data_IF_834824131944
#
_entry.id   IF_834824131944
#
_cell.length_a   1.000
_cell.length_b   1.000
_cell.length_c   1.000
_cell.angle_alpha   90.00
_cell.angle_beta   90.00
_cell.angle_gamma   90.00
#
_symmetry.space_group_name_H-M   'P 1'
#
loop_
_entity.id
_entity.type
_entity.pdbx_description
1 polymer ?
#
# COMPACT_ATOMS: atom_id res chain seq x y z
N UNK A 1 -20.79 10.10 6.46
CA UNK A 1 -19.73 9.03 6.79
C UNK A 1 -20.50 7.49 6.36
N UNK A 2 -19.86 6.54 5.57
CA UNK A 2 -20.51 5.39 4.82
C UNK A 2 -19.95 4.15 6.25
N UNK A 3 -21.21 3.87 6.83
CA UNK A 3 -21.16 2.22 7.23
C UNK A 3 -22.26 1.57 6.87
N UNK A 4 -21.50 0.34 6.50
CA UNK A 4 -21.86 -0.92 6.19
C UNK A 4 -21.22 -1.73 5.44
N UNK A 5 -22.05 -2.40 4.19
CA UNK A 5 -21.31 -3.16 3.40
C UNK A 5 -21.52 -2.82 2.29
N UNK A 6 -20.64 -3.24 1.41
CA UNK A 6 -20.65 -2.94 -0.51
C UNK A 6 -19.96 -3.54 -1.42
N UNK A 7 -20.56 -4.02 -2.34
CA UNK A 7 -19.42 -4.52 -3.39
C UNK A 7 -18.10 -3.53 -3.71
N UNK A 8 -17.21 -3.71 -3.85
CA UNK A 8 -15.67 -2.95 -4.30
C UNK A 8 -16.33 -2.58 -5.65
N UNK A 9 -15.56 -1.01 -5.13
CA UNK A 9 -15.35 -0.45 -6.76
C UNK A 9 -13.83 -0.36 -6.93
N UNK A 10 -13.76 -1.55 -8.36
CA UNK A 10 -12.51 -1.81 -9.06
C UNK A 10 -12.37 -0.93 -10.42
N UNK A 11 -10.80 -0.48 -10.75
CA UNK A 11 -10.28 -0.46 -11.47
C UNK A 11 -10.61 -1.37 -12.87
N UNK A 12 -11.64 -1.41 -13.23
CA UNK A 12 -12.02 -2.97 -14.08
C UNK A 12 -12.67 -1.91 -15.47
N UNK A 13 -12.20 -2.30 -16.54
CA UNK A 13 -12.83 -1.65 -17.77
C UNK A 13 -13.08 -2.66 -18.64
N UNK A 14 -13.97 -3.35 -19.36
CA UNK A 14 -14.66 -4.27 -20.24
C UNK A 14 -13.56 -5.70 -19.74
N UNK A 15 -14.11 -5.84 -18.30
CA UNK A 15 -13.50 -7.45 -17.51
C UNK A 15 -11.81 -7.06 -17.78
N UNK A 16 -11.04 -6.37 -17.92
CA UNK A 16 -9.88 -6.24 -17.47
C UNK A 16 -9.24 -4.91 -16.43
N UNK A 17 -8.25 -5.90 -16.33
CA UNK A 17 -7.43 -4.70 -15.64
C UNK A 17 -6.89 -3.41 -15.89
N UNK A 18 -7.68 -1.96 -15.53
CA UNK A 18 -7.54 -0.49 -16.09
C UNK A 18 -6.64 -0.04 -15.49
N UNK A 19 -4.94 -0.52 -15.33
CA UNK A 19 -4.11 0.55 -14.81
C UNK A 19 -3.92 1.44 -14.80
N UNK A 20 -3.01 2.77 -13.91
CA UNK A 20 -2.28 3.81 -14.21
C UNK A 20 -1.78 3.83 -15.47
N UNK A 21 -0.62 2.63 -15.96
CA UNK A 21 -0.07 2.40 -17.42
C UNK A 21 -1.10 2.07 -18.31
N UNK A 22 -2.25 1.90 -18.08
CA UNK A 22 -3.00 1.30 -19.18
C UNK A 22 -4.07 3.11 -19.47
N UNK A 23 -4.53 3.38 -18.49
CA UNK A 23 -5.64 4.48 -18.69
C UNK A 23 -4.80 6.08 -18.98
N UNK A 24 -3.45 6.04 -18.69
CA UNK A 24 -2.49 7.15 -18.92
C UNK A 24 -1.95 7.10 -19.40
N UNK A 25 -0.62 6.16 -19.16
CA UNK A 25 0.61 5.85 -19.91
C UNK A 25 0.60 5.63 -22.00
N UNK A 26 -0.11 4.74 -21.70
CA UNK A 26 -0.20 4.24 -23.35
C UNK A 26 -1.25 4.91 -23.78
N UNK A 27 -2.16 5.77 -23.61
CA UNK A 27 -2.57 7.02 -24.70
C UNK A 27 -1.40 8.14 -25.34
N UNK A 28 -0.65 8.13 -23.83
CA UNK A 28 0.34 9.00 -23.67
C UNK A 28 1.40 8.58 -24.83
N UNK A 29 1.81 7.73 -24.91
CA UNK A 29 2.95 7.32 -25.55
C UNK A 29 3.07 7.65 -27.34
N UNK A 30 2.08 8.18 -27.49
CA UNK A 30 2.50 8.97 -29.00
C UNK A 30 2.50 10.28 -28.89
N UNK A 31 2.94 10.91 -28.33
CA UNK A 31 3.35 12.28 -27.78
C UNK A 31 4.53 12.62 -28.26
N UNK A 32 5.01 13.18 -29.16
CA UNK A 32 6.49 13.55 -29.08
C UNK A 32 7.35 14.09 -27.77
N UNK A 33 6.27 14.50 -26.93
CA UNK A 33 7.42 15.09 -25.87
C UNK A 33 7.07 14.50 -24.59
N UNK A 34 7.27 13.09 -24.91
CA UNK A 34 7.23 12.09 -23.72
C UNK A 34 8.04 11.17 -24.55
N UNK A 35 9.22 10.85 -23.11
CA UNK A 35 9.99 9.85 -23.71
C UNK A 35 9.80 9.10 -22.47
N UNK A 36 10.00 7.73 -22.26
CA UNK A 36 9.98 6.49 -21.37
C UNK A 36 11.09 5.68 -21.07
N UNK A 37 12.21 5.78 -20.32
CA UNK A 37 13.16 5.26 -20.05
C UNK A 37 12.72 4.01 -19.15
N UNK A 38 13.20 2.64 -19.45
CA UNK A 38 12.43 1.81 -18.72
C UNK A 38 14.11 1.23 -18.39
N UNK A 39 14.00 0.33 -17.14
CA UNK A 39 15.31 -0.50 -16.28
C UNK A 39 16.25 0.47 -16.53
N UNK A 40 16.21 1.73 -15.64
CA UNK A 40 16.71 2.66 -14.91
C UNK A 40 16.85 2.77 -14.16
N UNK A 41 18.07 2.52 -12.73
CA UNK A 41 17.59 2.40 -11.42
C UNK A 41 18.37 3.82 -11.15
N UNK A 42 17.48 4.63 -10.21
CA UNK A 42 18.22 6.23 -10.09
C UNK A 42 18.85 6.31 -8.73
N UNK A 43 20.30 6.40 -9.06
CA UNK A 43 20.79 6.57 -8.20
C UNK A 43 21.10 7.99 -6.80
N UNK A 44 20.87 8.79 -7.72
CA UNK A 44 21.04 10.37 -7.01
C UNK A 44 20.59 11.47 -7.59
N UNK A 45 19.94 12.77 -7.12
CA UNK A 45 19.80 13.81 -7.58
C UNK A 45 20.66 14.55 -7.83
N UNK A 46 20.65 15.32 -8.65
CA UNK A 46 21.80 16.48 -9.06
C UNK A 46 21.58 17.71 -9.00
N UNK A 47 22.56 18.41 -8.17
CA UNK A 47 22.32 19.85 -7.68
C UNK A 47 23.23 20.92 -8.53
N UNK A 48 22.54 21.94 -8.27
CA UNK A 48 23.57 22.95 -8.64
C UNK A 48 23.36 24.42 -7.77
N UNK A 49 23.82 24.78 -6.30
CA UNK A 49 23.62 25.16 -5.12
C UNK A 49 22.52 24.20 -4.55
N UNK A 50 21.28 25.49 -4.25
CA UNK A 50 20.12 24.83 -3.51
C UNK A 50 18.71 24.22 -4.61
N UNK A 51 19.44 24.21 -6.29
CA UNK A 51 18.50 23.85 -7.05
C UNK A 51 18.54 22.17 -7.97
N UNK A 52 17.60 21.68 -7.71
CA UNK A 52 17.49 20.03 -8.13
C UNK A 52 17.59 20.37 -10.07
N UNK A 53 18.70 20.00 -10.55
CA UNK A 53 18.62 20.05 -12.02
C UNK A 53 19.10 19.21 -13.16
N UNK A 54 18.45 17.74 -12.22
CA UNK A 54 18.52 16.08 -12.92
C UNK A 54 18.63 15.41 -11.76
N UNK A 55 18.82 13.93 -12.53
CA UNK A 55 18.79 12.69 -11.44
C UNK A 55 19.75 11.88 -12.35
N UNK A 56 20.89 11.10 -11.86
CA UNK A 56 21.48 10.53 -12.22
C UNK A 56 20.99 8.74 -12.45
N UNK A 57 21.07 8.02 -13.42
CA UNK A 57 20.52 7.04 -13.45
C UNK A 57 21.21 5.59 -13.54
N UNK A 58 21.24 4.16 -13.65
CA UNK A 58 22.14 3.16 -13.98
C UNK A 58 21.24 2.31 -15.10
N UNK A 59 21.99 2.54 -16.12
CA UNK A 59 21.23 1.94 -16.98
C UNK A 59 21.42 0.47 -17.48
N UNK A 60 20.90 -0.25 -18.31
CA UNK A 60 20.97 -1.67 -17.88
C UNK A 60 22.13 -2.35 -18.78
N UNK A 61 22.95 -1.75 -18.75
CA UNK A 61 24.42 -2.07 -19.50
C UNK A 61 25.30 -1.69 -18.50
N UNK A 62 24.93 -1.38 -16.98
CA UNK A 62 25.42 -0.63 -16.05
C UNK A 62 26.11 0.45 -15.90
N UNK A 63 26.05 1.10 -17.08
CA UNK A 63 26.47 2.84 -17.22
C UNK A 63 25.27 3.65 -16.50
N UNK A 64 26.35 4.89 -15.82
CA UNK A 64 25.88 5.53 -15.55
C UNK A 64 24.89 7.01 -16.47
N UNK A 65 23.67 6.95 -16.39
CA UNK A 65 23.24 8.02 -17.25
C UNK A 65 22.85 9.30 -16.70
N UNK A 66 23.12 10.39 -17.28
CA UNK A 66 22.50 11.55 -16.34
C UNK A 66 21.67 11.81 -17.33
N UNK A 67 20.60 12.50 -16.60
CA UNK A 67 19.16 13.21 -17.21
C UNK A 67 19.34 14.68 -16.56
N UNK A 68 19.05 15.37 -17.46
CA UNK A 68 19.08 17.12 -16.71
C UNK A 68 17.65 17.44 -17.31
N UNK A 69 17.09 18.12 -15.78
CA UNK A 69 16.01 19.07 -16.03
C UNK A 69 15.90 20.07 -16.68
N UNK A 70 14.92 21.11 -17.40
CA UNK A 70 15.26 22.19 -17.78
C UNK A 70 14.43 23.26 -16.54
N UNK A 71 13.07 22.30 -16.07
CA UNK A 71 12.10 23.28 -15.12
C UNK A 71 12.57 22.66 -13.68
N UNK A 72 11.78 21.54 -13.61
CA UNK A 72 12.36 20.61 -12.61
C UNK A 72 12.09 18.98 -12.44
N UNK A 73 12.82 18.37 -10.95
CA UNK A 73 12.59 16.73 -11.11
C UNK A 73 11.30 16.50 -10.38
N UNK A 74 10.81 15.99 -10.66
CA UNK A 74 9.41 15.00 -9.90
C UNK A 74 9.75 14.04 -9.62
N UNK A 75 9.95 13.49 -8.31
CA UNK A 75 10.20 12.41 -7.44
C UNK A 75 9.05 11.52 -7.31
N UNK A 76 8.62 10.17 -7.78
CA UNK A 76 7.24 9.80 -7.95
C UNK A 76 7.97 7.64 -7.71
N UNK A 77 8.87 7.87 -6.66
CA UNK A 77 9.63 6.36 -6.56
C UNK A 77 8.59 5.72 -5.34
N UNK A 78 7.67 5.97 -4.96
CA UNK A 78 6.68 5.86 -3.82
C UNK A 78 7.32 5.57 -2.29
N UNK A 79 6.28 5.18 -1.26
CA UNK A 79 6.92 5.84 0.15
C UNK A 79 7.85 5.01 0.70
N UNK A 80 8.42 4.10 -0.39
CA UNK A 80 9.89 3.48 0.53
C UNK A 80 10.41 3.85 -0.29
N UNK A 81 10.85 3.89 -1.57
CA UNK A 81 12.11 4.50 -2.39
C UNK A 81 12.22 6.00 -3.01
N UNK A 82 10.89 6.98 -2.57
CA UNK A 82 11.39 8.27 -2.58
C UNK A 82 12.00 8.81 -1.45
N UNK A 83 11.94 8.54 0.02
CA UNK A 83 12.47 9.22 1.04
C UNK A 83 13.85 8.22 1.05
N UNK A 84 14.26 7.39 0.25
CA UNK A 84 15.82 6.86 0.32
C UNK A 84 16.31 7.53 -0.83
N UNK A 85 15.92 7.80 -2.26
CA UNK A 85 16.65 8.63 -3.21
C UNK A 85 17.04 10.05 -2.32
N UNK A 86 16.11 10.52 -1.72
CA UNK A 86 15.81 11.88 -1.17
C UNK A 86 17.69 11.72 0.22
N UNK A 87 17.37 10.65 0.86
CA UNK A 87 18.33 10.93 2.14
C UNK A 87 20.09 10.15 1.21
N UNK A 88 19.94 9.67 0.15
CA UNK A 88 21.16 8.74 -0.62
C UNK A 88 21.33 10.41 -1.49
N UNK A 89 20.58 11.32 -1.58
CA UNK A 89 20.84 12.99 -2.20
C UNK A 89 21.53 13.72 -1.23
N UNK A 90 21.81 13.55 0.00
CA UNK A 90 22.10 14.36 1.38
C UNK A 90 20.90 15.44 1.73
N UNK A 91 19.54 14.58 1.69
CA UNK A 91 18.16 15.44 2.15
C UNK A 91 17.78 14.48 2.99
N UNK A 92 18.09 14.78 4.06
CA UNK A 92 17.52 14.04 5.24
C UNK A 92 18.28 14.52 6.74
N UNK A 93 18.00 13.59 7.96
CA UNK A 93 18.18 14.14 9.12
C UNK A 93 20.18 13.78 8.70
N UNK A 94 21.17 15.19 9.27
CA UNK A 94 21.93 15.02 8.89
C UNK A 94 23.09 14.47 10.21
N UNK A 95 22.50 13.95 10.90
CA UNK A 95 23.98 13.00 12.17
C UNK A 95 23.39 11.61 11.04
N UNK A 96 22.12 11.38 11.08
CA UNK A 96 21.95 10.02 10.33
C UNK A 96 22.81 9.95 9.21
N UNK A 97 22.55 10.58 8.24
CA UNK A 97 23.48 10.82 6.92
C UNK A 97 24.98 10.76 7.11
N UNK A 98 25.59 11.55 8.31
CA UNK A 98 27.10 11.71 8.16
C UNK A 98 27.35 10.54 8.75
N UNK A 99 26.67 10.22 9.38
CA UNK A 99 27.11 8.96 9.90
C UNK A 99 27.25 7.52 9.25
N UNK A 100 26.45 7.57 8.01
CA UNK A 100 26.62 6.91 6.81
C UNK A 100 27.71 7.42 5.77
N UNK A 101 28.71 8.26 5.94
CA UNK A 101 29.29 9.34 5.19
C UNK A 101 28.99 9.76 3.87
N UNK A 102 27.16 9.99 3.76
CA UNK A 102 26.60 10.59 3.38
C UNK A 102 26.54 12.06 3.56
N UNK A 103 27.43 12.98 2.70
CA UNK A 103 27.59 15.29 3.16
C UNK A 103 25.84 15.36 2.81
N UNK A 104 25.72 16.49 4.09
CA UNK A 104 24.38 16.51 4.55
C UNK A 104 24.26 17.95 3.46
N UNK A 105 23.48 17.84 2.68
CA UNK A 105 22.80 18.72 2.11
C UNK A 105 21.71 20.06 2.10
N UNK A 106 21.01 19.26 2.56
CA UNK A 106 19.68 19.77 3.06
C UNK A 106 19.53 19.07 4.48
N UNK A 107 19.08 19.72 5.96
CA UNK A 107 18.49 18.59 6.97
C UNK A 107 17.25 18.53 7.43
N UNK A 108 16.20 18.22 6.74
CA UNK A 108 15.22 17.46 6.76
C UNK A 108 15.14 16.51 7.89
N UNK A 109 14.93 16.27 8.95
CA UNK A 109 14.86 15.19 9.86
C UNK A 109 13.47 14.35 9.60
N UNK A 110 12.73 14.92 9.41
CA UNK A 110 11.09 14.34 8.96
C UNK A 110 10.75 13.76 7.82
N UNK A 111 12.15 13.91 6.99
CA UNK A 111 12.23 12.50 5.33
C UNK A 111 12.41 11.06 5.71
N UNK A 112 11.80 10.25 5.65
CA UNK A 112 11.28 8.82 6.14
C UNK A 112 10.60 8.56 7.32
N UNK A 113 10.56 9.64 8.17
CA UNK A 113 9.57 9.75 9.33
C UNK A 113 7.73 9.54 9.01
N UNK A 114 7.02 9.26 9.97
CA UNK A 114 5.86 9.10 9.86
C UNK A 114 5.50 8.46 8.98
N UNK A 115 5.97 7.03 8.85
CA UNK A 115 5.56 5.97 7.93
C UNK A 115 4.05 5.02 8.44
N UNK A 116 3.34 5.35 7.86
CA UNK A 116 1.80 4.92 7.82
C UNK A 116 1.31 3.56 6.75
N UNK A 117 0.90 2.20 7.49
CA UNK A 117 0.84 1.21 6.63
C UNK A 117 -0.43 0.54 6.94
N UNK A 118 -1.42 0.08 6.39
CA UNK A 118 -2.71 -0.71 7.16
C UNK A 118 -2.11 -2.12 7.33
N UNK A 119 -2.05 -2.56 8.88
CA UNK A 119 -1.96 -3.99 9.10
C UNK A 119 -3.16 -4.92 8.73
N UNK A 120 -2.78 -5.66 7.89
CA UNK A 120 -3.85 -6.69 7.68
C UNK A 120 -3.87 -7.78 8.07
N UNK A 121 -4.51 -8.77 9.24
CA UNK A 121 -4.98 -9.92 10.13
C UNK A 121 -5.86 -10.45 8.62
N UNK A 122 -5.88 -11.80 8.95
CA UNK A 122 -6.60 -12.60 8.25
C UNK A 122 -7.46 -13.72 9.11
N UNK A 123 -8.57 -13.59 8.81
CA UNK A 123 -9.40 -15.12 9.70
C UNK A 123 -10.06 -15.95 8.07
N UNK A 124 -9.71 -17.08 8.59
CA UNK A 124 -9.92 -18.04 7.40
C UNK A 124 -11.01 -18.84 7.46
N UNK A 125 -11.96 -19.41 6.91
CA UNK A 125 -13.06 -20.27 7.63
C UNK A 125 -13.10 -21.78 6.30
N UNK A 126 -13.08 -22.89 7.00
CA UNK A 126 -13.67 -23.91 5.78
C UNK A 126 -14.86 -23.47 6.28
N UNK A 127 -15.16 -24.26 4.76
CA UNK A 127 -17.08 -24.54 4.66
C UNK A 127 -17.41 -25.78 3.60
N UNK A 128 -18.48 -25.80 4.42
CA UNK A 128 -19.55 -27.01 3.34
C UNK A 128 -19.04 -26.33 2.05
N UNK A 129 -19.08 -27.07 1.00
CA UNK A 129 -18.86 -27.05 -0.65
C UNK A 129 -20.14 -25.96 -0.81
N UNK A 130 -19.39 -24.43 -1.33
CA UNK A 130 -19.91 -23.08 -1.13
C UNK A 130 -19.29 -22.31 -2.66
N UNK A 131 -19.44 -23.15 -3.78
CA UNK A 131 -18.33 -22.33 -4.54
C UNK A 131 -17.91 -21.44 -4.83
N UNK A 132 -16.28 -21.56 -3.91
CA UNK A 132 -15.69 -20.86 -3.82
C UNK A 132 -14.50 -21.20 -4.77
N UNK A 133 -13.41 -20.17 -4.67
CA UNK A 133 -12.53 -20.13 -5.51
C UNK A 133 -11.75 -21.31 -5.83
N UNK A 134 -11.19 -21.93 -4.19
CA UNK A 134 -10.86 -22.75 -3.95
C UNK A 134 -11.45 -24.30 -4.65
N UNK A 135 -12.58 -24.48 -5.02
CA UNK A 135 -13.23 -25.22 -5.36
C UNK A 135 -13.12 -25.50 -7.41
N UNK A 136 -13.45 -23.78 -7.79
CA UNK A 136 -12.87 -23.41 -9.10
C UNK A 136 -11.42 -24.19 -9.73
N UNK A 137 -10.45 -23.97 -8.28
CA UNK A 137 -9.10 -23.90 -8.93
C UNK A 137 -8.77 -25.37 -9.14
N UNK A 138 -9.26 -26.08 -7.96
CA UNK A 138 -9.09 -27.82 -7.70
C UNK A 138 -10.05 -28.47 -9.14
N UNK A 139 -10.53 -27.65 -9.53
CA UNK A 139 -11.76 -28.89 -10.56
C UNK A 139 -11.23 -28.19 -12.29
N UNK A 140 -10.77 -28.79 -12.79
CA UNK A 140 -10.05 -28.24 -14.37
C UNK A 140 -11.47 -27.99 -14.79
N UNK A 141 -12.17 -28.66 -15.14
CA UNK A 141 -13.42 -28.15 -16.00
C UNK A 141 -14.29 -26.99 -15.57
N UNK A 142 -14.51 -26.67 -14.25
CA UNK A 142 -14.65 -25.01 -13.72
C UNK A 142 -13.84 -24.13 -13.92
N UNK A 143 -12.14 -24.77 -14.14
CA UNK A 143 -11.39 -23.70 -14.67
C UNK A 143 -11.58 -23.45 -16.23
N UNK A 144 -11.68 -24.02 -16.98
CA UNK A 144 -12.22 -24.24 -18.63
C UNK A 144 -13.31 -23.31 -18.50
N UNK A 145 -14.21 -23.36 -17.50
CA UNK A 145 -15.24 -22.67 -17.82
C UNK A 145 -15.74 -21.12 -17.23
N UNK A 146 -14.61 -21.02 -16.27
CA UNK A 146 -13.81 -19.71 -16.16
C UNK A 146 -13.19 -19.08 -16.56
N UNK A 147 -12.66 -19.61 -17.29
CA UNK A 147 -11.37 -19.41 -18.56
C UNK A 147 -12.09 -18.67 -19.91
N UNK A 148 -13.73 -19.80 -20.25
CA UNK A 148 -14.08 -19.25 -21.39
C UNK A 148 -15.08 -18.08 -20.65
N UNK A 149 -15.66 -18.29 -20.19
CA UNK A 149 -16.50 -17.25 -19.72
C UNK A 149 -15.67 -15.93 -19.83
N UNK A 150 -14.75 -15.71 -19.17
CA UNK A 150 -13.43 -14.78 -19.40
C UNK A 150 -13.51 -14.48 -20.98
N UNK A 151 -13.30 -15.35 -21.48
CA UNK A 151 -12.45 -14.92 -23.10
C UNK A 151 -13.28 -14.68 -24.10
N UNK A 152 -14.35 -14.91 -23.72
CA UNK A 152 -16.30 -14.48 -24.97
C UNK A 152 -16.92 -13.64 -23.92
N UNK A 153 -17.13 -13.56 -22.90
CA UNK A 153 -17.76 -13.16 -22.63
C UNK A 153 -17.62 -11.60 -21.32
N UNK A 154 -16.19 -11.69 -20.68
CA UNK A 154 -15.80 -10.89 -20.33
C UNK A 154 -16.14 -10.39 -18.65
N UNK A 155 -16.73 -11.13 -18.13
CA UNK A 155 -17.33 -11.52 -16.91
C UNK A 155 -16.95 -13.05 -16.28
N UNK A 156 -17.31 -13.14 -15.16
CA UNK A 156 -16.81 -14.10 -14.00
C UNK A 156 -15.53 -14.25 -12.94
N UNK A 157 -15.12 -14.81 -11.96
CA UNK A 157 -14.35 -14.59 -11.12
C UNK A 157 -12.81 -13.90 -12.02
N UNK A 158 -12.72 -14.16 -12.73
CA UNK A 158 -11.50 -13.32 -13.76
C UNK A 158 -11.31 -11.38 -13.77
N UNK A 159 -13.04 -11.56 -13.63
CA UNK A 159 -13.16 -9.80 -14.05
C UNK A 159 -13.23 -8.99 -12.40
N UNK A 160 -13.22 -9.68 -11.76
CA UNK A 160 -13.06 -9.39 -10.23
C UNK A 160 -11.60 -8.98 -9.58
N UNK A 161 -11.92 -8.59 -8.11
CA UNK A 161 -10.44 -8.50 -7.10
C UNK A 161 -10.32 -9.33 -6.42
N UNK A 162 -9.44 -9.43 -5.75
CA UNK A 162 -9.18 -10.55 -4.17
C UNK A 162 -10.31 -10.50 -3.79
N UNK A 163 -10.92 -9.20 -3.45
CA UNK A 163 -12.25 -9.30 -2.74
C UNK A 163 -13.27 -8.98 -4.08
N UNK A 164 -14.53 -9.43 -3.13
CA UNK A 164 -15.77 -8.76 -3.64
C UNK A 164 -16.27 -7.87 -2.91
N UNK A 165 -16.13 -7.87 -1.81
CA UNK A 165 -17.31 -6.35 -1.29
C UNK A 165 -16.13 -6.43 0.31
N UNK A 166 -16.53 -4.92 0.79
CA UNK A 166 -16.13 -4.54 2.08
C UNK A 166 -16.76 -4.23 2.94
N UNK A 167 -16.55 -3.95 3.93
CA UNK A 167 -17.61 -3.67 5.33
C UNK A 167 -16.55 -2.72 5.18
N UNK A 168 -17.26 -1.28 5.89
CA UNK A 168 -16.92 -0.62 7.10
C UNK A 168 -17.47 -0.95 8.29
N UNK A 169 -16.63 -0.61 9.17
CA UNK A 169 -17.75 -0.05 10.88
C UNK A 169 -16.74 0.11 11.72
N UNK A 170 -17.81 0.87 12.53
CA UNK A 170 -17.45 1.08 14.29
C UNK A 170 -17.38 -0.40 15.12
N UNK A 171 -16.30 0.50 15.75
CA UNK A 171 -15.77 -0.94 16.71
C UNK A 171 -15.78 -0.38 18.18
N UNK A 172 -15.92 0.80 18.48
CA UNK A 172 -15.41 1.28 19.51
C UNK A 172 -16.76 2.10 20.04
N UNK A 173 -16.83 2.36 21.40
CA UNK A 173 -17.80 3.25 21.94
C UNK A 173 -17.69 4.44 21.39
N UNK A 174 -19.10 5.36 20.79
CA UNK A 174 -18.49 7.03 20.68
C UNK A 174 -17.95 6.93 19.21
N UNK A 175 -17.94 6.15 18.39
CA UNK A 175 -17.35 6.63 17.39
C UNK A 175 -17.57 6.98 16.62
N UNK A 176 -17.58 8.55 15.52
CA UNK A 176 -18.23 9.41 14.73
C UNK A 176 -17.82 8.55 13.42
N UNK A 177 -16.84 8.10 13.23
CA UNK A 177 -16.39 7.04 11.49
C UNK A 177 -15.82 6.05 11.98
N UNK A 178 -16.27 4.71 10.89
CA UNK A 178 -15.55 3.57 10.90
C UNK A 178 -14.19 3.39 11.24
N UNK A 179 -13.66 3.04 12.38
CA UNK A 179 -12.26 2.26 12.49
C UNK A 179 -11.41 1.33 11.56
N UNK A 180 -12.37 0.37 10.89
CA UNK A 180 -12.37 -0.71 10.67
C UNK A 180 -12.52 -1.13 9.22
N UNK A 181 -11.74 -1.52 8.33
CA UNK A 181 -12.15 -2.03 7.26
C UNK A 181 -11.87 -3.57 7.01
N UNK A 182 -13.16 -4.17 6.86
CA UNK A 182 -12.86 -6.05 6.56
C UNK A 182 -13.11 -5.86 4.98
N UNK A 183 -12.72 -6.53 4.43
CA UNK A 183 -12.79 -7.20 3.11
C UNK A 183 -12.86 -8.92 2.73
N UNK A 184 -13.82 -8.88 1.81
CA UNK A 184 -14.28 -10.68 2.28
C UNK A 184 -14.14 -11.09 0.90
N UNK A 185 -13.59 -12.26 1.48
CA UNK A 185 -12.51 -12.95 0.06
C UNK A 185 -12.82 -14.12 -0.16
N UNK A 186 -13.47 -14.74 -1.15
CA UNK A 186 -14.21 -15.74 -1.65
C UNK A 186 -13.11 -17.13 -1.77
N UNK A 187 -12.17 -16.69 -0.82
CA UNK A 187 -10.76 -18.33 -1.07
C UNK A 187 -10.44 -18.04 0.20
N UNK A 188 -9.69 -19.40 0.39
CA UNK A 188 -8.89 -19.59 2.11
C UNK A 188 -7.63 -19.80 1.24
N UNK A 189 -6.56 -19.25 2.25
CA UNK A 189 -5.20 -19.78 1.65
C UNK A 189 -3.90 -20.04 2.83
N UNK A 190 -3.55 -20.81 2.65
CA UNK A 190 -2.13 -20.79 3.28
C UNK A 190 -0.90 -20.41 3.11
N UNK A 191 -0.11 -19.34 4.43
CA UNK A 191 0.75 -17.65 3.85
C UNK A 191 1.74 -17.74 4.71
N UNK A 192 2.42 -18.59 5.00
CA UNK A 192 3.37 -19.23 5.51
C UNK A 192 4.17 -17.91 5.67
N UNK A 193 4.71 -17.80 7.38
CA UNK A 193 5.54 -16.44 7.65
C UNK A 193 6.85 -16.20 6.25
N UNK A 194 7.03 -15.36 6.01
CA UNK A 194 7.92 -14.77 5.14
C UNK A 194 8.09 -15.46 3.88
N UNK A 195 6.76 -15.78 2.99
CA UNK A 195 6.68 -16.52 1.60
C UNK A 195 6.39 -15.57 1.01
N UNK A 196 6.96 -15.21 -0.02
CA UNK A 196 5.93 -14.73 -1.23
C UNK A 196 4.89 -14.60 -2.10
N UNK A 197 4.42 -16.23 -1.60
CA UNK A 197 4.14 -17.43 -2.67
C UNK A 197 2.96 -18.20 -1.32
N UNK A 198 1.58 -17.88 -1.12
CA UNK A 198 0.28 -18.23 -0.99
C UNK A 198 -0.02 -18.94 -1.12
N UNK A 199 -0.05 -20.50 -1.00
CA UNK A 199 -1.36 -22.12 -2.01
C UNK A 199 -2.52 -21.64 -1.22
N UNK A 200 -3.13 -21.54 -2.36
CA UNK A 200 -4.75 -21.96 -2.01
C UNK A 200 -4.95 -23.35 -1.44
N UNK A 201 -5.66 -23.53 -0.34
CA UNK A 201 -6.28 -24.16 0.36
C UNK A 201 -6.94 -25.51 -0.53
N UNK A 202 -7.13 -26.82 -0.67
CA UNK A 202 -7.58 -27.71 -1.45
C UNK A 202 -9.13 -27.45 -0.78
N UNK A 203 -9.61 -27.74 0.15
CA UNK A 203 -11.02 -27.73 0.52
C UNK A 203 -11.77 -26.15 0.57
N UNK A 204 -12.86 -26.44 0.40
CA UNK A 204 -13.56 -24.84 0.44
C UNK A 204 -13.60 -23.99 1.33
N UNK A 205 -13.04 -22.33 1.11
CA UNK A 205 -13.15 -21.88 2.06
C UNK A 205 -13.16 -20.39 1.76
N UNK A 206 -13.46 -19.31 2.86
CA UNK A 206 -13.47 -18.03 2.60
C UNK A 206 -12.80 -17.78 3.50
N UNK A 207 -12.20 -16.39 3.23
CA UNK A 207 -11.25 -15.55 4.18
C UNK A 207 -11.75 -13.90 4.91
N UNK A 208 -12.01 -13.37 5.96
CA UNK A 208 -11.92 -12.19 6.04
C UNK A 208 -10.83 -11.70 6.53
N UNK A 209 -10.56 -10.64 5.61
CA UNK A 209 -9.41 -9.83 5.74
C UNK A 209 -9.49 -8.47 6.45
N UNK A 210 -9.31 -7.74 7.20
CA UNK A 210 -9.88 -6.60 8.24
C UNK A 210 -8.09 -6.09 8.69
N UNK A 211 -8.14 -4.42 8.24
CA UNK A 211 -7.33 -3.59 9.03
C UNK A 211 -7.94 -2.43 9.89
N UNK A 212 -7.21 -1.89 10.23
CA UNK A 212 -7.53 -0.54 11.15
C UNK A 212 -7.81 0.66 10.00
N UNK A 213 -8.68 1.57 10.02
CA UNK A 213 -8.62 2.40 8.83
C UNK A 213 -7.64 3.43 8.58
N UNK A 214 -7.43 4.07 9.72
CA UNK A 214 -6.91 5.30 10.27
C UNK A 214 -5.87 5.14 11.54
N UNK A 215 -4.46 3.76 11.38
CA UNK A 215 -3.72 3.88 12.38
C UNK A 215 -2.54 5.00 12.88
N UNK A 216 -2.82 4.85 14.30
CA UNK A 216 -2.07 5.85 15.15
C UNK A 216 -0.59 5.80 15.38
N UNK A 217 -0.31 4.62 15.19
CA UNK A 217 1.08 3.87 15.29
C UNK A 217 1.92 4.49 14.21
N UNK A 218 3.27 5.20 14.34
CA UNK A 218 3.88 5.59 13.33
C UNK A 218 5.26 4.55 13.03
N UNK A 219 5.95 4.46 11.79
CA UNK A 219 6.97 3.97 11.42
C UNK A 219 7.82 4.93 10.69
N UNK A 220 8.73 4.02 10.10
CA UNK A 220 9.72 5.15 9.38
C UNK A 220 10.45 4.53 8.72
N UNK A 221 11.45 4.93 7.66
CA UNK A 221 12.21 4.53 6.69
C UNK A 221 13.73 4.57 6.66
N UNK A 222 14.64 3.98 6.97
CA UNK A 222 16.10 4.65 7.06
C UNK A 222 16.99 3.78 6.16
N UNK A 223 18.48 4.84 5.92
CA UNK A 223 19.43 4.09 4.90
C UNK A 223 19.70 2.92 6.21
N UNK A 224 20.58 1.94 5.14
CA UNK A 224 21.65 1.30 5.76
C UNK A 224 22.80 1.35 5.70
N UNK A 225 22.95 1.95 4.39
CA UNK A 225 24.39 2.36 4.17
C UNK A 225 24.25 3.43 2.71
N UNK A 226 25.48 3.85 2.08
CA UNK A 226 25.29 4.58 1.36
C UNK A 226 25.39 4.30 -0.23
N UNK A 227 24.74 2.59 -0.73
CA UNK A 227 25.23 1.91 -1.55
C UNK A 227 23.23 2.13 -1.85
N UNK A 228 22.78 2.25 -2.97
CA UNK A 228 21.66 2.23 -3.59
C UNK A 228 21.09 1.02 -3.95
N UNK A 229 21.70 0.02 -3.97
CA UNK A 229 21.41 -1.47 -4.20
C UNK A 229 20.42 -1.81 -2.50
N UNK A 230 21.06 -1.24 -1.60
CA UNK A 230 20.66 -2.21 0.09
C UNK A 230 19.73 -1.31 0.00
N UNK A 231 18.99 -2.45 0.22
CA UNK A 231 17.33 -2.34 0.62
C UNK A 231 17.50 -1.26 1.65
N UNK A 232 16.51 -0.25 2.14
CA UNK A 232 16.30 0.64 3.38
C UNK A 232 15.86 -0.37 4.25
N UNK A 233 15.82 0.26 5.89
CA UNK A 233 15.40 -0.19 6.99
C UNK A 233 13.85 0.29 6.58
N UNK A 234 13.18 -0.49 6.92
CA UNK A 234 11.18 -0.60 7.08
C UNK A 234 11.34 -0.94 8.46
N UNK A 235 10.75 0.02 9.53
CA UNK A 235 10.09 -0.06 10.89
C UNK A 235 8.66 0.40 10.33
N UNK A 236 7.80 -0.58 10.65
CA UNK A 236 6.52 -0.19 10.34
C UNK A 236 5.92 0.29 12.10
N UNK A 237 6.24 -0.15 12.70
CA UNK A 237 5.98 0.10 14.04
C UNK A 237 4.42 -0.23 14.69
N UNK A 238 3.82 -1.81 13.60
CA UNK A 238 2.24 -1.78 13.69
C UNK A 238 2.14 -2.18 15.18
N UNK A 239 1.08 -1.64 15.73
CA UNK A 239 0.15 -1.72 17.56
C UNK A 239 1.03 -1.60 18.25
N UNK A 240 1.72 -0.59 18.18
CA UNK A 240 2.73 -0.22 19.27
C UNK A 240 1.56 1.42 19.96
N UNK A 241 0.81 1.54 19.53
CA UNK A 241 -0.06 2.81 19.95
C UNK A 241 -1.29 2.05 20.35
N UNK A 242 -1.70 2.42 21.93
CA UNK A 242 -3.08 1.70 22.22
C UNK A 242 -4.26 2.01 21.85
N UNK A 243 -4.82 2.42 20.72
CA UNK A 243 -5.92 3.00 20.23
C UNK A 243 -5.48 1.61 19.50
N UNK A 244 -4.52 1.35 18.20
CA UNK A 244 -4.65 0.27 17.48
C UNK A 244 -4.64 -1.17 17.97
N UNK A 245 -4.36 -1.18 19.22
CA UNK A 245 -4.60 -2.43 19.50
C UNK A 245 -5.77 -3.02 20.25
N UNK A 246 -6.80 -1.61 20.31
CA UNK A 246 -8.21 -1.71 21.29
C UNK A 246 -8.78 -1.93 19.65
N UNK A 247 -8.68 -1.10 18.74
CA UNK A 247 -9.25 -1.59 17.65
C UNK A 247 -9.49 -2.41 17.03
N UNK A 248 -7.93 -3.21 17.07
CA UNK A 248 -8.01 -4.84 16.31
C UNK A 248 -8.60 -5.83 17.11
N UNK A 249 -8.33 -5.57 18.40
CA UNK A 249 -8.92 -6.69 18.99
C UNK A 249 -10.60 -6.57 19.07
N UNK A 250 -11.06 -5.37 18.82
CA UNK A 250 -12.56 -5.30 18.88
C UNK A 250 -13.20 -5.80 17.40
N UNK A 251 -12.07 -5.21 16.57
CA UNK A 251 -12.36 -6.11 14.83
C UNK A 251 -12.08 -7.48 14.65
N UNK A 252 -11.71 -7.89 15.72
CA UNK A 252 -11.35 -9.63 15.54
C UNK A 252 -12.57 -10.45 16.25
N UNK A 253 -13.27 -9.48 17.32
CA UNK A 253 -14.73 -9.69 17.84
C UNK A 253 -15.38 -9.68 16.82
N UNK A 254 -15.59 -8.66 16.19
CA UNK A 254 -16.18 -8.19 15.24
C UNK A 254 -16.28 -9.36 14.08
N UNK A 255 -15.05 -10.25 13.72
CA UNK A 255 -14.84 -11.16 12.67
C UNK A 255 -15.66 -12.25 13.25
N UNK A 256 -15.68 -12.79 14.25
CA UNK A 256 -16.35 -13.97 14.86
C UNK A 256 -17.91 -13.40 14.99
N UNK A 257 -18.32 -12.30 15.16
CA UNK A 257 -19.56 -12.24 15.37
C UNK A 257 -20.07 -12.68 14.26
N UNK A 258 -19.81 -11.66 13.01
CA UNK A 258 -20.27 -11.99 11.55
C UNK A 258 -19.90 -13.23 11.00
N UNK A 259 -19.23 -14.16 11.32
CA UNK A 259 -18.90 -15.74 11.19
C UNK A 259 -20.15 -16.57 12.07
N UNK A 260 -20.01 -15.98 12.99
CA UNK A 260 -21.55 -16.64 13.70
C UNK A 260 -23.02 -16.35 13.46
N UNK A 261 -23.17 -15.58 12.46
CA UNK A 261 -24.38 -15.18 11.81
C UNK A 261 -25.03 -15.61 10.57
N UNK A 262 -25.96 -16.04 10.59
CA UNK A 262 -26.64 -16.65 8.84
C UNK A 262 -26.59 -15.71 8.24
N UNK A 263 -26.21 -15.55 6.74
CA UNK A 263 -26.12 -17.05 6.66
C UNK A 263 -24.70 -18.02 6.63
N UNK A 264 -23.56 -16.92 7.55
CA UNK A 264 -22.39 -17.89 7.20
C UNK A 264 -22.44 -19.04 8.49
N UNK A 265 -22.75 -19.01 9.72
CA UNK A 265 -22.93 -19.79 10.37
C UNK A 265 -23.65 -21.30 10.02
N UNK A 266 -24.46 -21.16 9.05
CA UNK A 266 -24.35 -22.36 8.49
C UNK A 266 -23.62 -22.83 7.25
N UNK A 267 -23.00 -22.23 6.73
CA UNK A 267 -21.71 -22.50 5.72
C UNK A 267 -20.75 -22.54 6.21
N UNK A 268 -19.95 -22.42 7.43
CA UNK A 268 -18.51 -22.67 8.03
C UNK A 268 -18.87 -23.88 8.82
N UNK A 269 -18.01 -24.79 8.91
CA UNK A 269 -17.41 -25.72 9.41
C UNK A 269 -16.15 -25.88 10.50
N UNK A 270 -15.55 -25.26 10.46
CA UNK A 270 -14.36 -24.74 10.81
C UNK A 270 -13.65 -23.52 10.77
N UNK A 271 -13.08 -22.74 11.88
CA UNK A 271 -12.18 -21.36 11.86
C UNK A 271 -10.69 -22.30 11.68
N UNK A 272 -10.06 -21.58 10.26
CA UNK A 272 -8.89 -22.67 10.40
C UNK A 272 -7.73 -22.02 10.75
N UNK A 273 -7.49 -21.16 10.93
CA UNK A 273 -6.42 -20.05 11.49
C UNK A 273 -5.73 -19.85 12.41
N UNK A 274 -6.99 -19.90 13.60
CA UNK A 274 -7.07 -19.26 14.90
C UNK A 274 -7.70 -20.60 15.87
N UNK A 275 -8.67 -21.16 15.66
CA UNK A 275 -9.26 -22.19 16.63
C UNK A 275 -9.91 -21.68 17.57
N UNK A 276 -10.46 -22.29 18.40
CA UNK A 276 -10.76 -22.30 19.48
C UNK A 276 -9.38 -21.81 20.87
N UNK A 277 -8.32 -21.55 20.26
CA UNK A 277 -7.13 -21.75 21.41
C UNK A 277 -6.67 -19.76 21.30
N UNK A 278 -7.38 -19.62 20.36
CA UNK A 278 -7.15 -17.77 20.69
C UNK A 278 -8.62 -16.97 20.96
N UNK A 279 -9.05 -17.18 22.12
CA UNK A 279 -10.23 -16.82 22.94
C UNK A 279 -10.50 -15.74 23.99
N UNK A 280 -9.33 -15.11 24.11
CA UNK A 280 -9.51 -13.67 25.01
C UNK A 280 -8.24 -13.21 24.38
N UNK A 281 -8.40 -12.25 24.83
CA UNK A 281 -7.61 -10.97 24.02
C UNK A 281 -6.10 -10.70 24.23
N UNK A 282 -5.83 -11.62 24.79
CA UNK A 282 -3.86 -11.60 25.21
C UNK A 282 -3.53 -12.63 24.30
N UNK A 283 -3.99 -13.72 24.02
CA UNK A 283 -4.15 -14.25 23.16
C UNK A 283 -4.17 -13.97 21.72
N UNK A 284 -5.70 -12.95 21.34
CA UNK A 284 -5.83 -12.43 20.00
C UNK A 284 -4.53 -11.35 20.02
N UNK A 285 -4.36 -10.93 20.80
CA UNK A 285 -3.46 -9.76 20.64
C UNK A 285 -1.87 -10.74 19.92
N UNK A 286 -1.35 -11.37 20.67
CA UNK A 286 -0.34 -12.00 20.24
C UNK A 286 -0.74 -12.57 19.16
N UNK A 287 -1.84 -13.09 18.56
CA UNK A 287 -1.91 -13.61 17.18
C UNK A 287 -1.73 -12.46 16.16
N UNK A 288 -2.88 -11.26 16.59
CA UNK A 288 -2.55 -10.37 15.70
C UNK A 288 -1.00 -9.67 15.39
N UNK A 289 -0.13 -9.46 16.33
CA UNK A 289 1.62 -9.52 16.46
C UNK A 289 2.15 -10.42 15.52
N UNK A 290 1.82 -11.42 15.40
CA UNK A 290 2.24 -12.38 14.76
C UNK A 290 1.72 -12.85 13.47
N UNK A 291 0.61 -12.57 13.10
CA UNK A 291 -0.10 -12.68 11.83
C UNK A 291 -0.19 -11.26 10.64
N UNK A 292 -0.02 -10.66 11.39
CA UNK A 292 -0.71 -9.14 10.83
C UNK A 292 0.91 -9.01 9.88
N UNK A 293 0.21 -8.25 8.83
CA UNK A 293 0.86 -8.02 7.63
C UNK A 293 0.48 -6.95 6.81
N UNK A 294 1.73 -6.11 5.79
CA UNK A 294 1.34 -5.38 5.23
C UNK A 294 -0.01 -5.33 4.05
N UNK A 295 -0.82 -4.41 4.01
CA UNK A 295 -1.67 -4.75 2.48
C UNK A 295 -1.13 -3.80 1.50
N UNK A 296 -0.15 -3.35 1.80
CA UNK A 296 0.83 -2.63 0.87
C UNK A 296 0.15 -1.99 0.27
N UNK A 297 0.43 -0.68 1.40
CA UNK A 297 -0.12 0.55 1.76
C UNK A 297 0.82 1.58 2.47
N UNK A 298 2.20 1.57 2.34
CA UNK A 298 3.16 2.50 3.11
C UNK A 298 2.65 3.67 2.00
N UNK A 299 2.63 4.89 2.93
CA UNK A 299 2.51 6.00 2.77
C UNK A 299 3.36 7.15 3.95
N UNK A 300 3.31 8.67 3.43
CA UNK A 300 3.46 9.07 5.02
C UNK A 300 4.90 9.97 4.61
N UNK A 301 5.61 9.09 4.28
CA UNK A 301 7.63 9.59 5.15
C UNK A 301 8.36 10.53 4.01
N UNK A 302 7.50 11.18 3.24
CA UNK A 302 7.78 12.64 3.02
C UNK A 302 6.34 13.59 2.79
N UNK A 303 6.06 13.87 3.85
CA UNK A 303 4.56 14.30 4.25
C UNK A 303 4.59 16.04 3.59
N UNK A 304 3.55 16.24 3.04
CA UNK A 304 2.76 17.36 2.81
C UNK A 304 2.61 17.83 4.08
N UNK A 305 2.66 19.39 4.48
CA UNK A 305 2.12 20.07 5.69
C UNK A 305 2.44 21.23 5.61
N UNK A 306 1.14 22.25 6.06
CA UNK A 306 1.27 24.12 6.61
C UNK A 306 2.48 24.27 7.48
N UNK A 307 3.04 23.15 8.42
CA UNK A 307 3.89 23.07 9.28
C UNK A 307 5.34 23.17 8.94
N UNK A 308 6.55 24.16 9.52
CA UNK A 308 7.76 23.59 8.96
C UNK A 308 8.50 23.13 9.26
N UNK A 309 8.15 21.65 9.98
CA UNK A 309 8.55 20.56 9.99
C UNK A 309 8.06 19.74 8.72
N UNK A 310 7.20 19.70 8.44
CA UNK A 310 6.46 19.17 7.37
C UNK A 310 7.95 19.34 6.10
N UNK A 311 8.73 17.97 5.44
CA UNK A 311 9.12 18.28 4.17
C UNK A 311 8.91 18.56 3.28
N UNK A 312 7.33 18.86 2.80
CA UNK A 312 6.98 19.29 1.58
C UNK A 312 5.98 20.25 1.84
N UNK A 313 6.25 21.93 1.33
CA UNK A 313 4.86 22.21 1.14
C UNK A 313 3.56 21.83 0.89
N UNK A 314 2.38 22.76 0.90
CA UNK A 314 0.96 22.13 -0.15
C UNK A 314 1.25 22.20 -1.64
N UNK A 315 1.88 22.85 -2.03
CA UNK A 315 2.61 22.37 -3.69
C UNK A 315 3.11 21.00 -4.11
N UNK A 316 3.49 20.53 -3.06
CA UNK A 316 3.94 19.05 -3.28
C UNK A 316 5.77 19.44 -3.46
N UNK A 317 6.28 20.96 -3.22
CA UNK A 317 7.68 21.32 -3.41
C UNK A 317 8.28 20.60 -2.15
N UNK A 318 9.77 20.55 -2.58
CA UNK A 318 10.56 19.70 -1.06
C UNK A 318 11.04 21.06 -0.62
N UNK A 319 11.01 21.56 0.78
CA UNK A 319 11.33 22.64 1.58
C UNK A 319 13.04 23.39 1.54
N UNK A 320 13.28 23.61 1.29
CA UNK A 320 15.25 24.24 1.16
C UNK A 320 15.23 23.79 -0.26
N UNK A 321 14.84 23.28 -1.31
CA UNK A 321 15.13 23.30 -2.45
C UNK A 321 14.29 23.45 -3.56
N UNK A 322 15.06 23.87 -4.65
CA UNK A 322 13.86 24.37 -5.88
C UNK A 322 14.41 23.05 -6.62
N UNK A 323 13.12 23.74 -7.51
CA UNK A 323 12.95 22.65 -8.73
C UNK A 323 12.95 21.41 -8.58
N UNK A 324 12.08 20.62 -6.91
CA UNK A 324 12.10 19.55 -7.03
C UNK A 324 10.87 19.18 -6.27
N UNK A 325 9.91 18.62 -6.78
CA UNK A 325 8.65 17.82 -6.28
C UNK A 325 8.41 16.53 -6.05
N UNK A 326 8.00 15.68 -5.18
CA UNK A 326 7.66 14.27 -4.56
C UNK A 326 5.92 14.19 -4.52
N UNK A 327 5.52 13.49 -5.96
CA UNK A 327 4.28 13.37 -6.46
C UNK A 327 4.54 11.70 -5.92
N UNK A 328 4.02 11.25 -5.19
CA UNK A 328 3.32 9.60 -4.71
C UNK A 328 2.73 9.67 -3.34
N UNK A 329 2.14 8.47 -3.10
CA UNK A 329 2.22 7.95 -1.75
C UNK A 329 3.09 8.48 -0.53
N UNK A 330 4.20 8.48 -0.29
CA UNK A 330 5.12 9.53 0.60
C UNK A 330 4.57 10.77 1.22
N UNK A 331 3.63 11.90 0.17
CA UNK A 331 3.25 12.90 0.69
C UNK A 331 2.42 13.14 1.36
N UNK A 332 1.07 12.07 2.06
CA UNK A 332 0.03 11.96 2.74
C UNK A 332 0.69 11.96 3.79
N UNK A 333 0.38 13.61 4.77
CA UNK A 333 0.48 13.35 6.20
C UNK A 333 -0.49 12.57 7.28
N UNK A 334 -1.14 12.51 6.80
CA UNK A 334 -2.17 11.07 6.86
C UNK A 334 -3.12 10.12 6.26
N UNK A 335 -3.28 8.91 6.74
CA UNK A 335 -3.17 7.61 5.72
C UNK A 335 -4.80 8.02 5.53
N UNK A 336 -5.33 7.68 4.19
CA UNK A 336 -6.61 7.67 3.58
C UNK A 336 -7.28 6.18 4.36
N UNK A 337 -8.73 6.38 4.50
CA UNK A 337 -9.23 5.36 5.59
C UNK A 337 -9.81 3.72 4.55
N UNK A 338 -8.94 3.78 3.41
CA UNK A 338 -9.66 2.77 2.73
C UNK A 338 -7.88 2.44 1.65
N UNK A 339 -8.43 1.78 0.58
CA UNK A 339 -7.08 1.27 -0.36
C UNK A 339 -6.61 3.07 -1.29
N UNK A 340 -5.33 2.87 -0.77
CA UNK A 340 -4.58 4.18 -0.70
C UNK A 340 -4.80 4.57 -2.90
N UNK A 341 -4.92 3.40 -3.50
CA UNK A 341 -4.73 3.84 -4.80
C UNK A 341 -5.43 4.70 -5.70
N UNK A 342 -6.53 5.17 -5.04
CA UNK A 342 -7.55 6.06 -5.60
C UNK A 342 -6.90 7.79 -5.40
N UNK A 343 -6.83 7.75 -4.01
CA UNK A 343 -6.01 9.16 -3.34
C UNK A 343 -4.73 8.92 -4.12
N UNK A 344 -4.17 8.41 -4.77
CA UNK A 344 -2.41 8.41 -4.97
C UNK A 344 -2.68 9.28 -7.04
N UNK A 345 -3.84 8.84 -7.28
CA UNK A 345 -4.42 9.11 -8.57
C UNK A 345 -4.66 10.71 -8.57
N UNK A 346 -5.45 10.81 -8.24
CA UNK A 346 -6.07 11.97 -7.46
C UNK A 346 -5.00 12.94 -6.88
N UNK A 347 -4.14 12.75 -6.55
CA UNK A 347 -3.01 13.41 -5.87
C UNK A 347 -2.12 13.40 -7.25
N UNK A 348 -1.91 12.29 -8.29
CA UNK A 348 -1.06 12.71 -9.11
C UNK A 348 -1.69 13.92 -9.91
N UNK A 349 -3.36 13.63 -10.26
CA UNK A 349 -4.02 14.81 -11.48
C UNK A 349 -3.40 16.02 -10.51
N UNK A 350 -4.10 16.11 -9.42
CA UNK A 350 -4.20 17.47 -8.22
C UNK A 350 -2.56 17.94 -8.54
N UNK A 351 -1.29 17.58 -9.01
CA UNK A 351 -0.03 17.64 -8.79
C UNK A 351 0.20 18.32 -10.39
N UNK A 352 -0.36 17.49 -11.52
CA UNK A 352 -0.20 17.59 -12.58
C UNK A 352 -0.74 19.18 -13.48
N UNK A 353 -2.21 19.53 -12.39
CA UNK A 353 -2.48 21.15 -12.33
C UNK A 353 -1.35 21.94 -11.86
N UNK A 354 -1.42 21.60 -10.52
CA UNK A 354 -0.03 22.51 -10.00
C UNK A 354 1.36 23.27 -10.87
N UNK A 355 1.35 21.48 -11.59
CA UNK A 355 2.55 21.95 -12.28
C UNK A 355 2.59 22.64 -13.67
N UNK A 356 1.18 22.43 -14.00
CA UNK A 356 0.89 23.20 -15.46
C UNK A 356 0.62 24.75 -14.87
N UNK A 357 0.04 25.08 -13.64
CA UNK A 357 0.35 26.22 -13.24
C UNK A 357 1.28 27.38 -12.60
N UNK A 358 2.58 26.60 -12.98
CA UNK A 358 4.09 27.10 -12.41
C UNK A 358 4.09 26.61 -11.13
#
# INVERSE_FOLDING_TARGET
>A
WFEGVAPNQLNVHKGRRWSPAVAYLRPALKRPNLRVLTERLGLRLIFEGTRCVGVVVRGPDGQEETHRARREVILSSGAIESPKMLMLSGIGDGAALQGLGIETRVHSPQIGQNLQDHMLVRYAFRTRPADTLNETMANPLKMAKMGLEWALGRRGHMTVGASEASLFARVLPGSEEPEVQFQFVNYSLDAPKGVSAAELHKEPGFTFNFCQCRPDSRGQITLRSQNVEDKPRIQANYLTHPNDVRVMLEAAKLARRIAATEPFAGLIEEEMVHGPQVADDETTLAYLREAGTTVYHPCGTVRMGVDEQAPLDTQLRLRGVEGLRVVDASVFPLMPSSNIHPAVLMTAERAAEMIKAG
#
